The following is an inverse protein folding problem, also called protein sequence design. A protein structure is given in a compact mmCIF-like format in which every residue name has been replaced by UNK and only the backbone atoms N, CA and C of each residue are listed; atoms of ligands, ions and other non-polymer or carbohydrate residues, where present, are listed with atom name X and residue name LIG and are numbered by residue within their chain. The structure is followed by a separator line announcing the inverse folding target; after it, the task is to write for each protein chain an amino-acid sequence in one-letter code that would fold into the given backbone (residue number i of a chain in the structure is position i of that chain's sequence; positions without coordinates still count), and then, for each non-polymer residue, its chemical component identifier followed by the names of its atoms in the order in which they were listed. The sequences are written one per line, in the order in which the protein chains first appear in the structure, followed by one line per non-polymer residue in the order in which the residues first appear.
data_IF_420800812314
#
_entry.id   IF_420800812314
#
_cell.length_a   1.000
_cell.length_b   1.000
_cell.length_c   1.000
_cell.angle_alpha   90.00
_cell.angle_beta   90.00
_cell.angle_gamma   90.00
#
_symmetry.space_group_name_H-M   'P 1'
#
loop_
_entity.id
_entity.type
_entity.pdbx_description
1 polymer ?
#
# COMPACT_ATOMS: atom_id res chain seq x y z
N UNK A 1 -6.10 0.18 -5.56
CA UNK A 1 -6.29 1.76 -6.71
C UNK A 1 -5.95 2.97 -6.45
N UNK A 2 -5.50 3.21 -4.80
CA UNK A 2 -5.12 4.43 -4.05
C UNK A 2 -3.57 4.55 -3.89
N UNK A 3 -2.76 3.25 -4.14
CA UNK A 3 -1.46 3.69 -4.12
C UNK A 3 -1.14 3.55 -5.70
N UNK A 4 -1.69 3.11 -6.68
CA UNK A 4 -1.57 3.62 -7.79
C UNK A 4 -2.13 5.22 -8.50
N UNK A 5 -2.84 5.41 -8.18
CA UNK A 5 -3.36 7.27 -7.94
C UNK A 5 -2.70 7.86 -7.32
N UNK A 6 -2.30 7.51 -6.01
CA UNK A 6 -1.77 8.90 -5.31
C UNK A 6 0.18 8.74 -5.81
N UNK A 7 0.63 8.00 -6.57
CA UNK A 7 1.80 7.81 -6.72
C UNK A 7 2.10 7.96 -8.38
N UNK A 8 1.49 7.16 -9.07
CA UNK A 8 1.79 6.87 -10.75
C UNK A 8 0.58 8.21 -11.34
N UNK A 9 -0.84 8.74 -10.48
CA UNK A 9 -1.53 9.58 -11.30
C UNK A 9 -1.12 10.84 -10.68
N UNK A 10 -0.65 11.17 -9.54
CA UNK A 10 -0.18 12.56 -8.93
C UNK A 10 1.62 12.82 -10.09
N UNK A 11 2.24 11.90 -10.08
CA UNK A 11 2.90 11.74 -11.43
C UNK A 11 2.85 12.31 -13.07
N UNK A 12 1.38 11.43 -13.50
CA UNK A 12 0.45 12.06 -14.48
C UNK A 12 0.53 13.50 -14.90
N UNK A 13 -0.17 13.73 -13.25
CA UNK A 13 -0.57 15.59 -13.28
C UNK A 13 0.07 16.19 -13.31
N UNK A 14 1.36 16.27 -12.94
CA UNK A 14 2.28 17.37 -11.88
C UNK A 14 3.86 17.05 -13.28
N UNK A 15 3.96 15.79 -13.71
CA UNK A 15 4.76 16.05 -14.84
C UNK A 15 5.03 15.28 -16.13
N UNK A 16 3.60 14.56 -16.10
CA UNK A 16 3.17 14.23 -17.48
C UNK A 16 3.54 12.86 -18.21
N UNK A 17 4.71 13.12 -18.96
CA UNK A 17 5.46 11.88 -19.47
C UNK A 17 6.89 11.50 -18.92
N UNK A 18 6.79 9.81 -18.55
CA UNK A 18 6.27 8.75 -18.85
C UNK A 18 5.18 8.79 -17.99
N UNK A 19 4.98 9.22 -16.93
CA UNK A 19 3.95 9.23 -16.25
C UNK A 19 2.30 8.87 -16.31
N UNK A 20 2.06 9.32 -17.27
CA UNK A 20 0.65 9.48 -17.86
C UNK A 20 0.78 8.47 -18.56
N UNK A 21 1.40 7.74 -19.10
CA UNK A 21 0.90 6.20 -19.75
C UNK A 21 0.59 5.03 -18.85
N UNK A 22 0.78 5.41 -17.61
CA UNK A 22 0.66 4.24 -17.14
C UNK A 22 -0.65 4.44 -16.92
N UNK A 23 -1.81 3.14 -16.86
CA UNK A 23 -2.93 2.87 -16.75
C UNK A 23 -3.10 2.46 -15.41
N UNK A 24 -3.31 3.58 -14.53
CA UNK A 24 -3.98 3.31 -12.79
C UNK A 24 -4.90 1.70 -12.64
N UNK A 25 -5.97 2.08 -13.53
CA UNK A 25 -6.74 1.12 -13.45
C UNK A 25 -6.79 -0.48 -13.85
N UNK A 26 -4.92 -0.45 -14.11
CA UNK A 26 -4.65 -2.13 -14.27
C UNK A 26 -4.64 -2.84 -13.09
N UNK A 27 -4.01 -1.83 -11.91
CA UNK A 27 -3.55 -2.19 -10.72
C UNK A 27 -5.46 -2.64 -9.62
N UNK A 28 -6.46 -2.35 -10.20
CA UNK A 28 -7.02 -2.76 -9.60
C UNK A 28 -7.03 -5.06 -9.36
N UNK A 29 -6.58 -5.32 -10.21
CA UNK A 29 -6.05 -6.38 -10.08
C UNK A 29 -5.15 -7.12 -8.85
N UNK A 30 -4.68 -6.02 -8.53
CA UNK A 30 -3.87 -6.27 -7.15
C UNK A 30 -4.99 -6.36 -5.74
N UNK A 31 -5.68 -5.81 -6.06
CA UNK A 31 -7.24 -6.09 -4.91
C UNK A 31 -7.39 -7.15 -4.24
N UNK A 32 -7.26 -7.35 -2.61
CA UNK A 32 -7.65 -8.80 -2.12
C UNK A 32 -6.36 -9.12 -1.99
N UNK A 33 -5.32 -8.62 -2.46
CA UNK A 33 -4.03 -9.53 -2.48
C UNK A 33 -4.28 -10.85 -3.81
N UNK A 34 -4.04 -9.59 -4.88
CA UNK A 34 -4.31 -10.51 -6.28
C UNK A 34 -5.31 -11.12 -6.51
N UNK A 35 -6.61 -10.42 -7.01
CA UNK A 35 -8.02 -10.68 -7.44
C UNK A 35 -8.76 -11.23 -6.08
N UNK A 36 -8.43 -11.31 -4.96
CA UNK A 36 -8.78 -12.13 -3.67
C UNK A 36 -7.95 -12.93 -3.49
N UNK A 37 -7.41 -13.20 -3.78
CA UNK A 37 -6.41 -14.59 -3.72
C UNK A 37 -5.83 -14.44 -2.18
N UNK A 38 -5.91 -13.59 -1.68
CA UNK A 38 -5.15 -12.89 -0.30
C UNK A 38 -3.66 -13.47 0.00
N UNK A 39 -2.92 -12.92 -1.24
CA UNK A 39 -1.29 -13.19 -1.34
C UNK A 39 -1.02 -11.69 -0.98
N UNK A 40 0.33 -11.59 -1.56
CA UNK A 40 0.93 -10.54 -1.36
C UNK A 40 -0.27 -8.74 -1.12
N UNK A 41 -0.30 -7.94 -0.36
CA UNK A 41 -0.67 -7.06 0.09
C UNK A 41 -0.71 -6.04 -0.79
N UNK A 42 -1.87 -5.67 -1.65
CA UNK A 42 -2.07 -5.13 -3.08
C UNK A 42 -1.54 -3.60 -2.84
N UNK A 43 -1.24 -2.80 -1.74
CA UNK A 43 -0.56 -1.77 -1.39
C UNK A 43 0.90 -2.01 -1.76
N UNK A 44 1.32 -2.93 -1.28
CA UNK A 44 2.74 -3.01 -1.15
C UNK A 44 3.13 -3.35 -2.58
N UNK A 45 2.17 -4.48 -3.43
CA UNK A 45 2.46 -4.83 -4.96
C UNK A 45 2.30 -3.56 -5.37
N UNK A 46 1.46 -2.65 -5.30
CA UNK A 46 1.50 -1.66 -6.38
C UNK A 46 2.93 -0.41 -6.57
N UNK A 47 3.19 -0.51 -5.15
CA UNK A 47 3.79 0.50 -4.46
C UNK A 47 5.40 -0.20 -4.93
N UNK A 48 5.65 -1.51 -4.54
CA UNK A 48 6.67 -2.08 -5.76
C UNK A 48 7.18 -2.06 -6.92
N UNK A 49 5.59 -1.87 -7.87
CA UNK A 49 5.80 -1.82 -8.91
C UNK A 49 6.07 -0.80 -9.10
N UNK A 50 5.45 0.40 -8.38
CA UNK A 50 6.12 1.97 -8.86
C UNK A 50 7.44 2.05 -8.34
N UNK A 51 8.31 1.91 -7.83
CA UNK A 51 9.67 1.84 -7.43
C UNK A 51 10.14 1.65 -8.39
N UNK A 52 9.51 -0.05 -9.11
CA UNK A 52 10.69 -0.46 -10.22
C UNK A 52 10.21 0.75 -11.45
N UNK A 53 9.50 1.58 -11.29
CA UNK A 53 8.86 2.22 -12.76
C UNK A 53 9.71 3.63 -12.56
N UNK A 54 10.69 3.76 -11.40
CA UNK A 54 11.33 5.50 -10.87
C UNK A 54 12.84 4.81 -11.00
N UNK A 55 13.06 3.89 -10.47
CA UNK A 55 14.71 3.64 -9.97
C UNK A 55 15.25 2.01 -10.80
N UNK A 56 16.32 2.22 -11.68
CA UNK A 56 16.76 0.90 -11.64
C UNK A 56 17.31 -0.34 -10.91
N UNK A 57 16.82 -1.53 -11.65
CA UNK A 57 16.66 -3.04 -10.79
C UNK A 57 17.54 -3.00 -9.95
N UNK A 58 18.86 -2.39 -9.77
CA UNK A 58 19.98 -2.70 -8.80
C UNK A 58 19.46 -1.96 -7.45
N UNK A 59 19.01 -0.93 -7.27
CA UNK A 59 18.55 0.25 -6.92
C UNK A 59 17.32 0.57 -6.05
N UNK A 60 16.08 -0.37 -7.17
CA UNK A 60 14.34 -0.43 -6.48
C UNK A 60 14.53 -1.94 -5.51
N UNK A 61 15.46 -2.80 -6.03
CA UNK A 61 15.00 -4.06 -5.04
C UNK A 61 15.45 -3.68 -3.40
N UNK A 62 16.38 -2.87 -2.91
CA UNK A 62 16.66 -2.62 -1.30
C UNK A 62 15.64 -1.69 -1.06
N UNK A 63 15.30 -0.56 -2.01
CA UNK A 63 14.23 0.03 -1.23
C UNK A 63 12.99 -0.58 -0.92
N UNK A 64 12.69 -1.78 -2.17
CA UNK A 64 11.28 -2.42 -1.89
C UNK A 64 11.11 -3.44 -0.38
N UNK A 65 12.53 -4.28 -0.66
CA UNK A 65 12.78 -4.69 0.67
C UNK A 65 12.97 -4.07 2.15
N UNK A 66 13.23 -2.52 1.76
CA UNK A 66 12.76 -2.49 3.29
C UNK A 66 11.68 -2.10 3.19
N UNK A 67 10.85 -1.47 2.78
CA UNK A 67 8.93 -1.11 2.91
C UNK A 67 8.13 -2.50 2.50
N UNK A 68 9.00 -3.53 2.66
CA UNK A 68 8.22 -4.67 3.00
C UNK A 68 8.71 -5.37 4.29
N UNK A 69 9.88 -5.35 4.89
CA UNK A 69 10.28 -4.99 5.98
C UNK A 69 9.50 -4.39 7.11
N UNK A 70 9.51 -2.78 6.62
CA UNK A 70 8.77 -1.54 7.77
C UNK A 70 7.30 -2.48 7.78
N UNK A 71 6.61 -2.74 6.38
CA UNK A 71 5.47 -2.85 6.71
C UNK A 71 4.85 -4.76 7.81
N UNK A 72 5.99 -5.37 8.05
CA UNK A 72 5.82 -6.14 9.01
C UNK A 72 6.04 -6.20 10.22
N UNK A 73 6.72 -4.91 10.75
CA UNK A 73 6.95 -4.55 12.11
C UNK A 73 6.33 -2.75 12.04
N UNK A 74 5.80 -2.41 11.63
CA UNK A 74 4.97 -0.86 11.85
C UNK A 74 3.46 -1.30 12.30
N UNK A 75 2.95 -0.34 13.31
CA UNK A 75 1.56 -0.51 13.44
C UNK A 75 0.50 0.52 12.69
N UNK A 76 -0.10 -0.58 12.45
CA UNK A 76 -0.82 0.18 11.11
C UNK A 76 -2.42 -0.56 11.26
N UNK A 77 -3.22 1.04 10.77
CA UNK A 77 -2.58 2.24 10.09
C UNK A 77 -2.19 3.58 10.70
N UNK A 78 -1.66 3.83 10.14
CA UNK A 78 -0.65 5.29 10.88
C UNK A 78 -2.04 6.52 10.70
N UNK A 79 -2.20 6.67 9.22
CA UNK A 79 -3.14 7.82 8.82
C UNK A 79 -4.54 7.29 9.48
N UNK A 80 -5.39 8.32 10.12
CA UNK A 80 -6.57 8.12 10.52
C UNK A 80 -7.23 8.90 9.01
N UNK A 81 -8.29 8.41 8.78
CA UNK A 81 -9.53 9.01 7.43
C UNK A 81 -10.20 9.46 8.29
N UNK A 82 -10.68 9.38 9.64
CA UNK A 82 -11.79 9.52 10.48
C UNK A 82 -12.94 8.55 10.48
N UNK A 83 -12.97 7.77 9.39
CA UNK A 83 -13.54 6.59 9.07
C UNK A 83 -13.65 5.50 9.99
N UNK A 84 -12.41 5.41 11.03
CA UNK A 84 -12.61 4.32 12.04
C UNK A 84 -12.54 4.44 13.05
N UNK A 85 -14.11 4.04 13.52
CA UNK A 85 -14.27 4.66 15.12
C UNK A 85 -13.67 3.90 16.18
N UNK A 86 -13.28 2.65 15.64
CA UNK A 86 -12.59 1.79 16.43
C UNK A 86 -11.00 2.36 16.91
N UNK A 87 -10.24 3.30 16.18
CA UNK A 87 -8.86 3.26 15.79
C UNK A 87 -7.91 2.04 15.94
N UNK A 88 -8.00 0.97 15.93
CA UNK A 88 -7.52 -0.08 16.19
C UNK A 88 -6.40 -0.08 15.07
N UNK A 89 -5.11 -0.85 15.73
CA UNK A 89 -4.30 -0.59 14.82
C UNK A 89 -3.62 -1.93 15.25
N UNK A 90 -2.92 -2.59 14.09
CA UNK A 90 -2.11 -3.89 14.37
C UNK A 90 -1.24 -4.29 13.31
N UNK A 91 -0.27 -4.54 14.07
CA UNK A 91 1.08 -5.65 13.20
C UNK A 91 0.91 -6.35 12.47
N UNK A 92 1.05 -6.74 11.23
CA UNK A 92 0.78 -7.24 10.41
C UNK A 92 1.50 -9.15 10.62
N UNK A 93 3.36 -8.78 10.73
CA UNK A 93 4.10 -9.85 11.12
C UNK A 93 4.37 -10.24 9.61
N UNK A 94 3.96 -10.56 8.31
CA UNK A 94 3.66 -10.54 6.93
C UNK A 94 3.48 -9.67 5.96
N UNK A 95 3.99 -9.89 4.66
CA UNK A 95 3.89 -8.98 3.25
C UNK A 95 2.16 -9.58 3.00
N UNK A 96 1.77 -10.64 3.38
CA UNK A 96 0.51 -11.45 2.86
C UNK A 96 -0.92 -10.34 3.34
N UNK A 97 -1.65 -10.24 2.67
CA UNK A 97 -3.15 -9.40 2.66
C UNK A 97 -3.69 -10.26 3.52
N UNK A 98 -4.25 -11.61 3.53
CA UNK A 98 -4.63 -12.58 4.35
C UNK A 98 -4.61 -12.39 5.66
N UNK A 99 -2.97 -12.32 6.26
CA UNK A 99 -2.33 -12.33 7.84
C UNK A 99 -2.98 -10.69 8.17
N UNK A 100 -2.42 -9.94 7.23
CA UNK A 100 -2.85 -8.38 7.32
C UNK A 100 -4.24 -8.00 8.18
N UNK A 101 -4.83 -8.69 7.47
CA UNK A 101 -6.50 -7.98 6.91
C UNK A 101 -6.87 -8.93 8.00
N UNK A 102 -7.24 -10.31 8.53
CA UNK A 102 -7.03 -11.33 9.36
C UNK A 102 -7.20 -10.57 10.78
N UNK A 103 -5.97 -10.49 11.02
CA UNK A 103 -5.39 -9.80 12.64
C UNK A 103 -6.45 -8.50 13.01
N UNK A 104 -6.51 -8.03 11.74
CA UNK A 104 -7.25 -6.56 12.49
C UNK A 104 -9.11 -6.62 12.18
N UNK A 105 -9.18 -7.50 11.24
CA UNK A 105 -10.71 -8.22 11.93
C UNK A 105 -11.02 -8.97 13.08
N UNK A 106 -10.10 -9.65 13.30
CA UNK A 106 -10.05 -10.65 14.95
C UNK A 106 -9.66 -9.16 15.77
N UNK A 107 -8.75 -8.40 15.56
CA UNK A 107 -9.17 -7.50 17.08
C UNK A 107 -9.96 -6.35 17.45
N UNK A 108 -10.78 -5.76 16.02
CA UNK A 108 -11.82 -4.99 15.99
C UNK A 108 -13.31 -5.93 15.64
N UNK A 109 -13.39 -7.52 16.00
CA UNK A 109 -14.27 -8.07 15.60
C UNK A 109 -15.06 -7.48 14.56
N UNK A 110 -14.87 -7.69 13.85
CA UNK A 110 -15.17 -7.59 11.99
C UNK A 110 -15.50 -8.42 11.30
N UNK A 111 -16.53 -8.70 10.57
CA UNK A 111 -16.36 -9.24 9.04
C UNK A 111 -15.57 -9.05 8.17
N UNK A 112 -14.96 -9.77 7.16
CA UNK A 112 -14.61 -9.73 5.84
C UNK A 112 -15.17 -8.20 5.06
N UNK A 113 -16.42 -8.31 4.92
CA UNK A 113 -17.36 -7.68 4.01
C UNK A 113 -17.27 -6.24 4.67
N UNK A 114 -17.33 -5.67 6.20
CA UNK A 114 -17.14 -5.01 6.55
C UNK A 114 -16.98 -3.89 5.92
N UNK A 115 -17.35 -2.19 6.53
CA UNK A 115 -16.87 -0.89 6.02
C UNK A 115 -15.61 -0.74 6.31
N UNK A 116 -15.47 -0.95 8.02
CA UNK A 116 -14.11 -0.63 8.61
C UNK A 116 -13.26 -1.00 8.45
N UNK A 117 -13.30 -2.21 7.93
CA UNK A 117 -12.19 -3.22 7.40
C UNK A 117 -11.75 -2.82 6.02
N UNK A 118 -12.77 -2.01 5.21
CA UNK A 118 -12.10 -1.59 3.79
C UNK A 118 -11.43 0.22 4.21
N UNK A 119 -11.94 0.70 5.00
CA UNK A 119 -11.45 1.69 5.35
C UNK A 119 -10.13 1.55 6.14
N UNK A 120 -9.69 0.77 6.55
CA UNK A 120 -8.35 0.13 7.47
C UNK A 120 -7.43 -0.33 6.36
N UNK A 121 -7.81 -1.26 5.08
CA UNK A 121 -7.55 -1.19 3.76
C UNK A 121 -7.20 0.48 2.84
N UNK A 122 -7.71 1.00 2.87
CA UNK A 122 -7.57 2.40 2.34
C UNK A 122 -6.71 3.39 3.13
N UNK A 123 -6.65 3.41 4.18
CA UNK A 123 -5.55 4.14 5.49
C UNK A 123 -3.97 3.45 4.93
N UNK A 124 -4.04 1.98 5.18
CA UNK A 124 -2.80 1.53 5.39
C UNK A 124 -2.14 1.81 3.51
N UNK A 125 -3.75 1.98 2.97
CA UNK A 125 -2.82 2.45 1.24
C UNK A 125 -2.01 3.86 1.38
N UNK A 126 -2.25 4.51 2.06
CA UNK A 126 -2.08 6.18 2.24
C UNK A 126 -0.78 5.95 2.93
N UNK A 127 -0.94 4.98 4.31
CA UNK A 127 0.54 5.08 4.89
C UNK A 127 2.05 4.28 3.63
N UNK A 128 1.30 3.37 2.92
CA UNK A 128 2.26 2.82 2.42
C UNK A 128 2.75 3.59 1.15
N UNK A 129 1.80 4.41 0.44
CA UNK A 129 2.08 5.35 -0.12
C UNK A 129 3.23 6.44 0.62
N UNK A 130 3.11 7.16 1.83
CA UNK A 130 3.91 7.94 2.39
C UNK A 130 4.72 7.40 2.55
N UNK A 131 5.49 6.36 3.16
CA UNK A 131 6.28 5.70 3.53
C UNK A 131 7.84 5.69 1.92
N UNK A 132 7.07 4.93 1.10
CA UNK A 132 7.38 4.81 -0.04
C UNK A 132 8.23 6.24 -0.68
N UNK A 133 7.38 7.32 -0.73
CA UNK A 133 7.59 8.47 -1.00
C UNK A 133 8.38 8.97 0.02
N UNK A 134 8.39 8.95 1.18
CA UNK A 134 9.31 9.49 2.02
C UNK A 134 10.50 8.95 1.49
N UNK A 135 11.21 7.90 1.42
CA UNK A 135 12.20 6.61 1.07
C UNK A 135 12.65 7.16 -0.29
N UNK A 136 11.86 7.53 -1.36
CA UNK A 136 12.13 7.99 -2.45
C UNK A 136 12.96 9.18 -2.41
N UNK A 137 11.95 10.67 -1.79
CA UNK A 137 12.53 11.62 -1.58
C UNK A 137 14.10 11.57 -0.66
N UNK A 138 14.20 10.94 0.12
CA UNK A 138 15.39 10.65 1.05
C UNK A 138 16.90 9.89 -0.30
N UNK A 139 16.08 9.37 -1.12
CA UNK A 139 17.72 8.81 -1.70
C UNK A 139 17.50 9.40 -2.83
N UNK A 140 16.58 10.58 -3.63
CA UNK A 140 16.75 11.28 -5.22
C UNK A 140 16.70 12.71 -4.95
N UNK A 141 16.49 13.13 -3.38
CA UNK A 141 16.65 14.32 -2.89
C UNK A 141 18.20 14.78 -2.49
#
# INVERSE_FOLDING_TARGET
MGVAEGLFGTLADEVGYPYNHYNTQMFHSFSGGYASEASLCGALGVAATFVGAVLEPAEARPVIKEMMDWYKTADLPIYDSGNRPSGTTTVAKSTLCYDSVSKYIKADNLEYADGERKERCASVTADVSRYIVEVLNEKLG
#
